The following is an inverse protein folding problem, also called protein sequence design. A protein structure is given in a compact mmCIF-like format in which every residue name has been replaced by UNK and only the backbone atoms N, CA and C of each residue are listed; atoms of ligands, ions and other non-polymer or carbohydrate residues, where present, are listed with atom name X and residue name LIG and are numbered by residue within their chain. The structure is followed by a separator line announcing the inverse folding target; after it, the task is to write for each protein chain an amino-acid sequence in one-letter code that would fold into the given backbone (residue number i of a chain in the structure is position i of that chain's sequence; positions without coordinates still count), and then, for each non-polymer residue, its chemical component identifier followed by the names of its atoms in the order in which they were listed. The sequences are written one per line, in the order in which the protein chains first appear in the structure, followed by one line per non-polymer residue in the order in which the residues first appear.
data_IF_483657506132
#
_entry.id   IF_483657506132
#
_cell.length_a   1.000
_cell.length_b   1.000
_cell.length_c   1.000
_cell.angle_alpha   90.00
_cell.angle_beta   90.00
_cell.angle_gamma   90.00
#
_symmetry.space_group_name_H-M   'P 1'
#
loop_
_entity.id
_entity.type
_entity.pdbx_description
1 polymer ?
#
# COMPACT_ATOMS: atom_id res chain seq x y z
N UNK A 1 1.27 -24.76 1.08
CA UNK A 1 1.73 -25.77 2.15
C UNK A 1 0.68 -25.86 3.47
N UNK A 2 1.05 -25.62 4.07
CA UNK A 2 -0.14 -25.30 5.26
C UNK A 2 -1.21 -24.94 5.22
N UNK A 3 -1.72 -24.36 4.12
CA UNK A 3 -3.08 -24.32 4.35
C UNK A 3 -3.72 -25.08 3.54
N UNK A 4 -3.46 -26.02 2.55
CA UNK A 4 -3.90 -27.43 1.96
C UNK A 4 -4.46 -27.92 3.07
N UNK A 5 -3.46 -27.92 3.75
CA UNK A 5 -3.04 -29.34 4.95
C UNK A 5 -4.13 -28.92 6.34
N UNK A 6 -4.97 -27.83 6.01
CA UNK A 6 -6.01 -27.20 7.20
C UNK A 6 -7.15 -27.15 6.11
N UNK A 7 -6.76 -26.58 4.97
CA UNK A 7 -8.53 -27.27 4.15
C UNK A 7 -8.74 -27.78 3.11
N UNK A 8 -8.65 -29.26 3.41
CA UNK A 8 -7.90 -29.93 2.94
C UNK A 8 -9.14 -30.27 0.95
N UNK A 9 -10.39 -29.97 1.73
CA UNK A 9 -11.60 -30.23 0.86
C UNK A 9 -11.80 -29.03 -0.32
N UNK A 10 -11.93 -27.66 0.59
CA UNK A 10 -11.93 -26.03 -0.02
C UNK A 10 -10.57 -25.74 -1.38
N UNK A 11 -9.57 -26.18 -0.74
CA UNK A 11 -8.33 -26.23 -1.59
C UNK A 11 -7.36 -27.70 -2.56
N UNK A 12 -8.98 -28.24 -2.57
CA UNK A 12 -7.73 -30.02 -2.98
C UNK A 12 -7.45 -29.24 -4.54
N UNK A 13 -8.46 -29.03 -5.71
CA UNK A 13 -8.23 -28.22 -6.93
C UNK A 13 -7.15 -27.13 -7.02
N UNK A 14 -6.75 -26.13 -5.97
CA UNK A 14 -6.34 -25.02 -6.06
C UNK A 14 -5.13 -25.37 -6.18
N UNK A 15 -4.07 -25.35 -7.54
CA UNK A 15 -2.80 -24.63 -7.53
C UNK A 15 -2.46 -23.56 -6.80
N UNK A 16 -1.25 -23.15 -6.06
CA UNK A 16 -0.58 -22.20 -5.95
C UNK A 16 -0.46 -21.40 -6.52
N UNK A 17 -0.62 -21.02 -7.73
CA UNK A 17 -0.72 -20.18 -9.01
C UNK A 17 -2.08 -19.53 -8.64
N UNK A 18 -2.87 -20.69 -8.93
CA UNK A 18 -4.49 -19.99 -8.99
C UNK A 18 -4.49 -19.28 -7.51
N UNK A 19 -4.08 -19.98 -6.18
CA UNK A 19 -4.11 -18.97 -5.28
C UNK A 19 -3.15 -17.70 -5.42
N UNK A 20 -2.27 -18.04 -6.05
CA UNK A 20 -1.92 -16.17 -5.87
C UNK A 20 -2.31 -15.58 -6.71
N UNK A 21 -2.97 -15.66 -7.96
CA UNK A 21 -3.67 -14.87 -8.89
C UNK A 21 -5.52 -14.64 -8.09
N UNK A 22 -5.60 -15.88 -7.45
CA UNK A 22 -7.24 -14.88 -6.37
C UNK A 22 -6.78 -13.65 -5.80
N UNK A 23 -5.64 -13.98 -4.55
CA UNK A 23 -5.00 -12.97 -3.51
C UNK A 23 -4.79 -11.72 -4.05
N UNK A 24 -4.10 -11.98 -5.07
CA UNK A 24 -3.76 -10.63 -5.52
C UNK A 24 -4.68 -10.35 -6.75
N UNK A 25 -6.10 -10.01 -7.16
CA UNK A 25 -6.75 -9.80 -7.73
C UNK A 25 -7.01 -8.46 -7.64
N UNK A 26 -7.14 -7.66 -9.23
CA UNK A 26 -6.62 -6.23 -9.02
C UNK A 26 -8.61 -5.68 -9.57
N UNK A 27 -8.92 -5.37 -8.76
CA UNK A 27 -10.22 -5.03 -9.09
C UNK A 27 -10.76 -3.39 -8.57
N UNK A 28 -10.73 -2.41 -9.24
CA UNK A 28 -11.33 -1.33 -8.71
C UNK A 28 -12.64 -1.25 -7.81
N UNK A 29 -12.49 -1.07 -6.30
CA UNK A 29 -13.91 -0.83 -5.57
C UNK A 29 -14.09 0.51 -4.91
N UNK A 30 -15.16 0.28 -4.40
CA UNK A 30 -15.41 1.94 -3.37
C UNK A 30 -14.92 1.80 -2.12
N UNK A 31 -14.81 0.96 -1.71
CA UNK A 31 -14.28 0.99 0.16
C UNK A 31 -12.55 0.90 -0.15
N UNK A 32 -12.13 2.00 0.35
CA UNK A 32 -10.25 1.60 0.54
C UNK A 32 -10.04 0.30 1.05
N UNK A 33 -10.49 0.56 2.42
CA UNK A 33 -9.70 -0.46 3.59
C UNK A 33 -10.60 -2.02 2.83
N UNK A 34 -10.76 -2.46 1.58
CA UNK A 34 -10.98 -3.66 0.56
C UNK A 34 -10.01 -3.36 -0.60
N UNK A 35 -9.34 -2.52 -0.62
CA UNK A 35 -9.11 -2.22 -2.30
C UNK A 35 -8.05 -3.34 -2.01
N UNK A 36 -7.85 -3.63 -3.43
CA UNK A 36 -6.50 -4.78 -3.99
C UNK A 36 -4.54 -3.64 -3.85
N UNK A 37 -3.70 -4.46 -3.64
CA UNK A 37 -2.57 -3.42 -3.48
C UNK A 37 -2.35 -2.64 -4.26
N UNK A 38 -3.15 -2.60 -5.97
CA UNK A 38 -1.98 -1.98 -7.05
C UNK A 38 -3.53 -0.81 -6.87
N UNK A 39 -4.66 -0.92 -6.57
CA UNK A 39 -5.73 -0.08 -6.65
C UNK A 39 -5.45 1.06 -4.96
N UNK A 40 -4.93 0.30 -4.02
CA UNK A 40 -4.84 0.93 -2.88
C UNK A 40 -4.49 2.52 -2.70
N UNK A 41 -3.78 2.56 -3.61
CA UNK A 41 -2.77 4.26 -3.44
C UNK A 41 -3.29 5.15 -4.08
N UNK A 42 -4.44 5.50 -5.08
CA UNK A 42 -5.38 5.95 -5.61
C UNK A 42 -6.19 6.45 -4.67
N UNK A 43 -6.75 5.35 -3.84
CA UNK A 43 -8.06 5.90 -2.85
C UNK A 43 -6.95 6.47 -1.67
N UNK A 44 -5.84 6.81 -1.31
CA UNK A 44 -5.19 7.66 -1.13
C UNK A 44 -5.03 8.88 -1.64
N UNK A 45 -4.38 8.51 -3.19
CA UNK A 45 -4.32 9.70 -3.65
C UNK A 45 -5.61 10.85 -3.65
N UNK A 46 -6.69 9.91 -3.78
CA UNK A 46 -8.24 11.06 -3.62
C UNK A 46 -8.29 11.68 -2.16
N UNK A 47 -7.86 11.51 -1.24
CA UNK A 47 -7.85 11.77 0.11
C UNK A 47 -7.37 12.92 0.36
N UNK A 48 -5.51 12.55 -0.70
CA UNK A 48 -4.79 13.75 -0.07
C UNK A 48 -5.16 15.08 -1.11
N UNK A 49 -5.72 14.98 -2.43
CA UNK A 49 -6.07 15.66 -3.30
C UNK A 49 -7.08 16.72 -1.99
N UNK A 50 -7.57 16.13 -1.61
CA UNK A 50 -8.81 16.78 -1.16
C UNK A 50 -8.33 17.29 0.04
N UNK A 51 -7.55 16.63 0.84
CA UNK A 51 -7.05 17.18 2.03
C UNK A 51 -5.92 19.13 1.55
N UNK A 52 -5.33 19.10 0.45
CA UNK A 52 -4.64 19.80 -0.19
C UNK A 52 -5.88 21.17 -0.38
N UNK A 53 -6.88 20.61 -1.40
CA UNK A 53 -7.75 21.76 -1.49
C UNK A 53 -8.17 22.36 -0.29
N UNK A 54 -9.11 21.44 1.29
CA UNK A 54 -9.24 21.79 1.72
C UNK A 54 -8.29 22.93 3.01
N UNK A 55 -7.04 22.61 2.79
CA UNK A 55 -6.31 23.41 3.53
C UNK A 55 -5.91 24.43 2.92
N UNK A 56 -5.21 24.52 1.73
CA UNK A 56 -4.77 25.38 0.68
C UNK A 56 -5.68 26.20 -0.10
N UNK A 57 -6.99 26.48 -0.51
CA UNK A 57 -7.65 26.74 -1.65
C UNK A 57 -9.34 27.31 -1.02
N UNK A 58 -9.59 26.98 0.18
CA UNK A 58 -10.35 27.10 0.83
C UNK A 58 -12.07 27.14 0.18
N UNK A 59 -11.82 25.55 -0.11
CA UNK A 59 -13.04 24.85 -0.53
C UNK A 59 -14.21 24.50 0.08
N UNK A 60 -15.12 24.96 -0.37
CA UNK A 60 -16.63 25.00 0.68
C UNK A 60 -17.20 23.94 0.88
N UNK A 61 -16.98 23.15 2.10
CA UNK A 61 -17.63 21.87 2.85
C UNK A 61 -18.81 21.16 1.66
N UNK A 62 -19.53 22.28 0.99
CA UNK A 62 -21.20 21.53 0.52
C UNK A 62 -20.52 20.42 -0.62
N UNK A 63 -19.06 21.34 -1.50
CA UNK A 63 -19.01 20.91 -3.25
C UNK A 63 -18.10 19.15 -2.50
N UNK A 64 -17.59 19.20 -1.44
CA UNK A 64 -16.64 18.04 -0.99
C UNK A 64 -17.34 16.65 -1.46
N UNK A 65 -18.67 16.43 -0.95
CA UNK A 65 -19.25 15.56 -1.96
C UNK A 65 -18.70 15.01 -3.47
N UNK A 66 -19.09 15.95 -4.06
CA UNK A 66 -19.18 16.52 -5.43
C UNK A 66 -17.25 16.16 -6.20
N UNK A 67 -16.73 16.82 -5.34
CA UNK A 67 -15.39 16.52 -5.66
C UNK A 67 -14.87 14.93 -5.54
N UNK A 68 -15.20 14.67 -4.66
CA UNK A 68 -14.47 13.08 -4.07
C UNK A 68 -15.40 12.58 -5.50
N UNK A 69 -16.33 12.18 -5.78
CA UNK A 69 -17.19 11.79 -6.55
C UNK A 69 -16.22 11.90 -7.99
N UNK A 70 -15.83 13.10 -8.58
CA UNK A 70 -14.96 13.27 -9.50
C UNK A 70 -13.82 12.40 -9.90
N UNK A 71 -13.09 12.66 -8.30
CA UNK A 71 -11.73 11.87 -8.17
C UNK A 71 -11.84 10.09 -8.48
N UNK A 72 -13.22 10.19 -7.83
CA UNK A 72 -13.21 8.22 -7.89
C UNK A 72 -13.25 7.83 -9.35
N UNK A 73 -14.35 8.85 -10.21
CA UNK A 73 -14.32 8.55 -11.20
C UNK A 73 -12.99 8.52 -12.22
N UNK A 74 -11.99 9.85 -11.85
CA UNK A 74 -10.73 9.90 -12.68
C UNK A 74 -10.14 8.49 -11.93
N UNK A 75 -9.82 8.70 -11.07
CA UNK A 75 -8.33 7.69 -10.62
C UNK A 75 -8.91 6.00 -11.05
N UNK A 76 -10.30 5.92 -10.71
CA UNK A 76 -10.86 4.37 -10.07
C UNK A 76 -11.74 4.08 -11.17
N UNK A 77 -12.50 4.98 -12.20
CA UNK A 77 -13.17 4.70 -13.19
C UNK A 77 -14.62 4.20 -12.40
N UNK A 78 -15.08 4.71 -11.03
CA UNK A 78 -15.90 4.29 -10.32
C UNK A 78 -16.69 5.37 -9.93
N UNK A 79 -18.62 4.88 -10.23
CA UNK A 79 -19.08 6.01 -10.05
C UNK A 79 -19.97 5.73 -8.37
N UNK A 80 -19.82 6.67 -7.51
CA UNK A 80 -19.72 6.59 -5.98
C UNK A 80 -21.73 7.01 -6.12
N UNK A 81 -22.10 5.77 -5.08
CA UNK A 81 -23.47 5.68 -5.26
C UNK A 81 -24.06 6.53 -3.97
N UNK A 82 -23.17 7.01 -3.19
CA UNK A 82 -24.21 7.96 -1.72
C UNK A 82 -22.68 7.93 -1.52
N UNK A 83 -22.81 9.15 -0.13
CA UNK A 83 -22.18 9.55 0.69
C UNK A 83 -21.39 8.81 1.69
N UNK A 84 -21.95 7.73 2.17
CA UNK A 84 -22.05 6.85 2.70
C UNK A 84 -20.88 5.94 2.25
N UNK A 85 -20.83 5.36 1.10
CA UNK A 85 -19.88 4.69 0.48
C UNK A 85 -18.81 5.55 0.02
N UNK A 86 -18.81 7.25 -0.03
CA UNK A 86 -18.08 7.79 -0.85
C UNK A 86 -17.29 8.64 0.44
N UNK A 87 -17.05 9.57 0.39
CA UNK A 87 -15.97 10.76 1.66
C UNK A 87 -17.14 9.87 3.47
N UNK A 88 -17.73 9.62 3.31
CA UNK A 88 -18.30 9.30 5.15
C UNK A 88 -17.59 8.00 5.39
N UNK A 89 -17.27 7.40 4.22
CA UNK A 89 -16.36 5.74 4.51
C UNK A 89 -15.52 5.61 5.48
N UNK A 90 -14.96 6.99 5.77
CA UNK A 90 -13.65 7.37 6.64
C UNK A 90 -13.73 8.02 8.02
N UNK A 91 -13.09 7.78 9.11
CA UNK A 91 -13.62 8.95 10.33
C UNK A 91 -12.60 9.80 10.37
N UNK A 92 -10.98 9.54 9.90
CA UNK A 92 -10.36 10.51 9.77
C UNK A 92 -10.55 11.72 10.09
N UNK A 93 -11.40 12.55 8.98
CA UNK A 93 -11.49 13.76 9.07
C UNK A 93 -12.55 14.03 10.09
N UNK A 94 -13.59 13.15 10.20
CA UNK A 94 -14.69 13.48 11.34
C UNK A 94 -13.90 13.45 12.91
N UNK A 95 -12.51 12.95 12.72
CA UNK A 95 -11.61 12.80 14.32
C UNK A 95 -10.86 13.58 14.34
N UNK A 96 -10.66 14.64 13.22
CA UNK A 96 -9.71 15.97 13.07
C UNK A 96 -7.87 15.45 12.51
N UNK A 97 -8.12 14.13 11.80
CA UNK A 97 -6.91 13.55 11.39
C UNK A 97 -6.63 13.96 10.30
N UNK A 98 -6.57 15.11 9.95
CA UNK A 98 -5.95 15.67 8.61
C UNK A 98 -4.30 15.28 8.63
N UNK A 99 -3.79 15.21 7.24
CA UNK A 99 -2.56 14.96 6.82
C UNK A 99 -2.31 13.56 7.35
N UNK A 100 -3.27 12.65 7.47
CA UNK A 100 -2.67 11.09 8.15
C UNK A 100 -2.78 10.07 6.96
N UNK A 101 -3.24 10.19 6.19
CA UNK A 101 -3.98 9.48 4.84
C UNK A 101 -2.60 9.44 3.91
N UNK A 102 -1.77 9.96 3.76
CA UNK A 102 -0.37 9.94 3.00
C UNK A 102 0.39 8.81 3.28
N UNK A 103 0.39 8.66 4.98
CA UNK A 103 1.27 7.69 5.54
C UNK A 103 0.65 6.24 4.66
N UNK A 104 -0.39 6.30 4.77
CA UNK A 104 -0.35 4.63 4.23
C UNK A 104 0.35 4.17 2.91
N UNK A 105 0.27 5.24 1.85
CA UNK A 105 0.86 5.07 0.73
C UNK A 105 2.50 5.41 0.88
N UNK A 106 2.79 6.08 1.53
CA UNK A 106 4.69 6.35 2.17
C UNK A 106 4.65 4.97 2.84
N UNK A 107 4.32 4.15 3.75
CA UNK A 107 4.69 3.23 4.31
C UNK A 107 4.54 2.08 3.09
N UNK A 108 3.93 1.95 2.42
CA UNK A 108 3.87 0.73 1.63
C UNK A 108 5.41 1.28 0.21
N UNK A 109 5.32 2.72 0.01
CA UNK A 109 7.07 2.87 -0.67
C UNK A 109 8.24 3.19 -0.36
N UNK A 110 8.12 3.05 1.23
CA UNK A 110 9.30 3.31 2.28
C UNK A 110 9.50 1.50 2.19
N UNK A 111 8.79 0.69 2.72
CA UNK A 111 8.66 -0.94 2.37
C UNK A 111 9.37 -1.36 1.11
N UNK A 112 9.19 -0.86 -0.44
CA UNK A 112 9.62 -1.09 -1.12
C UNK A 112 11.30 -0.94 -1.55
N UNK A 113 11.32 0.47 -1.05
CA UNK A 113 12.82 0.81 -1.16
C UNK A 113 13.63 0.22 -0.10
N UNK A 114 13.19 0.09 0.98
CA UNK A 114 14.18 -0.96 1.56
C UNK A 114 14.15 -2.30 1.70
N UNK A 115 13.07 -2.75 0.93
CA UNK A 115 13.27 -4.07 0.23
C UNK A 115 14.45 -3.80 -1.08
N UNK A 116 14.59 -3.14 -1.76
CA UNK A 116 15.69 -3.13 -2.69
C UNK A 116 16.53 -3.01 -1.96
N UNK A 117 17.08 -2.21 -0.62
CA UNK A 117 18.23 -1.99 -0.10
C UNK A 117 18.64 -3.19 0.62
N UNK A 118 17.98 -4.83 1.40
CA UNK A 118 18.08 -5.31 2.06
C UNK A 118 18.10 -6.77 0.70
N UNK A 119 17.77 -6.69 -0.37
CA UNK A 119 18.24 -7.28 -1.36
C UNK A 119 19.86 -7.17 -1.96
N UNK A 120 20.03 -5.92 -1.59
CA UNK A 120 21.75 -6.05 -2.15
C UNK A 120 22.74 -6.42 -0.91
N UNK A 121 22.10 -6.60 0.62
CA UNK A 121 22.70 -7.30 1.64
C UNK A 121 22.79 -8.86 1.85
N UNK A 122 20.98 -9.41 1.43
CA UNK A 122 21.45 -10.92 1.55
C UNK A 122 20.10 -11.35 0.89
N UNK A 123 20.02 -12.51 0.44
CA UNK A 123 19.66 -13.12 -0.72
C UNK A 123 18.14 -13.53 0.01
N UNK A 124 17.00 -12.74 -0.20
CA UNK A 124 15.33 -12.17 0.56
C UNK A 124 15.08 -13.23 0.35
N UNK A 125 15.24 -13.73 -1.51
CA UNK A 125 13.75 -14.87 -1.63
C UNK A 125 14.53 -16.07 -0.88
N UNK A 126 15.82 -16.35 -0.90
CA UNK A 126 16.07 -17.37 -0.23
C UNK A 126 15.85 -17.97 1.04
N UNK A 127 15.68 -16.53 1.88
CA UNK A 127 15.62 -16.76 3.29
C UNK A 127 13.93 -16.73 3.48
N UNK A 128 13.13 -16.01 2.46
CA UNK A 128 11.93 -16.35 2.27
C UNK A 128 11.50 -17.89 2.28
N UNK A 129 12.12 -18.49 1.19
CA UNK A 129 11.77 -19.60 0.92
C UNK A 129 12.19 -20.78 1.87
N UNK A 130 13.29 -21.03 2.92
CA UNK A 130 13.93 -21.10 3.78
C UNK A 130 13.04 -21.08 5.20
N UNK A 131 11.83 -20.31 5.55
CA UNK A 131 11.00 -19.21 6.29
C UNK A 131 11.82 -18.72 7.56
N UNK A 132 13.43 -18.90 7.40
CA UNK A 132 14.10 -17.82 7.54
C UNK A 132 14.35 -16.81 7.84
N UNK A 133 12.84 -16.13 8.74
CA UNK A 133 12.40 -14.91 9.23
C UNK A 133 13.77 -14.06 10.10
N UNK A 134 14.16 -15.04 10.54
CA UNK A 134 15.45 -14.30 11.54
C UNK A 134 16.34 -13.24 10.94
N UNK A 135 17.08 -13.76 9.91
CA UNK A 135 17.81 -12.92 9.57
C UNK A 135 17.43 -12.03 8.08
N UNK A 136 16.33 -11.53 7.82
CA UNK A 136 14.88 -10.42 7.94
C UNK A 136 15.50 -9.65 8.77
N UNK A 137 14.77 -10.27 10.27
CA UNK A 137 14.46 -9.52 11.22
C UNK A 137 15.82 -8.66 12.27
N UNK A 138 17.05 -9.57 11.11
CA UNK A 138 18.02 -8.92 11.87
C UNK A 138 18.71 -7.77 11.45
N UNK A 139 18.18 -7.68 9.62
CA UNK A 139 18.52 -6.61 8.57
C UNK A 139 17.73 -5.48 9.63
N UNK A 140 16.27 -5.70 9.57
CA UNK A 140 15.27 -4.79 10.39
C UNK A 140 15.87 -4.07 11.18
N UNK A 141 15.91 -4.94 12.91
CA UNK A 141 16.69 -4.60 13.84
C UNK A 141 17.88 -3.65 13.67
N UNK A 142 18.52 -3.74 12.67
CA UNK A 142 20.27 -3.32 12.46
C UNK A 142 19.87 -1.96 12.15
N UNK A 143 18.99 -1.51 10.65
CA UNK A 143 18.57 -0.49 10.15
C UNK A 143 17.42 0.20 10.21
N UNK A 144 16.33 -0.30 10.92
CA UNK A 144 15.72 0.70 11.21
C UNK A 144 15.48 0.79 12.70
N UNK A 145 14.76 -0.62 13.61
CA UNK A 145 14.40 -0.81 14.64
C UNK A 145 15.40 -0.40 15.72
N UNK A 146 17.06 -0.65 15.39
CA UNK A 146 17.81 0.20 16.48
C UNK A 146 17.60 1.47 16.73
N UNK A 147 17.52 2.17 16.15
CA UNK A 147 17.08 3.79 16.04
C UNK A 147 15.79 4.10 16.76
N UNK A 148 14.58 3.43 16.89
CA UNK A 148 13.40 3.61 17.64
C UNK A 148 13.09 4.90 17.01
N UNK A 149 12.48 6.05 18.07
CA UNK A 149 12.42 7.35 17.10
C UNK A 149 12.96 8.61 17.54
N UNK A 150 14.31 8.42 17.23
CA UNK A 150 15.24 9.15 17.59
C UNK A 150 15.75 10.09 16.29
N UNK A 151 14.83 9.26 15.46
CA UNK A 151 15.48 9.73 13.60
C UNK A 151 14.03 10.25 12.98
N UNK A 152 14.16 10.59 12.13
CA UNK A 152 12.97 10.83 11.44
C UNK A 152 13.18 10.06 10.28
N UNK A 153 11.35 10.17 10.03
CA UNK A 153 11.53 8.88 8.46
C UNK A 153 12.07 9.20 7.38
N UNK A 154 12.60 10.27 6.89
CA UNK A 154 13.35 10.73 5.73
C UNK A 154 14.80 10.26 6.33
N UNK A 155 15.31 10.70 7.87
CA UNK A 155 16.61 10.37 7.97
C UNK A 155 17.03 8.43 7.98
N UNK A 156 15.77 7.55 8.25
CA UNK A 156 15.92 6.98 8.65
C UNK A 156 15.92 6.08 7.42
N UNK A 157 14.92 6.18 6.52
CA UNK A 157 14.89 5.68 5.45
C UNK A 157 16.42 6.18 4.49
N UNK A 158 17.13 7.28 4.55
CA UNK A 158 18.39 7.42 3.99
C UNK A 158 19.74 6.65 4.77
N UNK A 159 19.44 6.52 6.27
CA UNK A 159 20.70 5.12 6.78
C UNK A 159 20.58 4.08 6.37
N UNK A 160 18.98 3.75 5.94
CA UNK A 160 18.86 1.66 5.68
C UNK A 160 18.98 2.00 4.51
N UNK A 161 18.86 2.52 3.32
CA UNK A 161 18.85 2.27 1.85
C UNK A 161 20.29 3.18 1.23
N UNK A 162 20.66 4.17 2.07
CA UNK A 162 21.86 5.26 1.78
C UNK A 162 21.67 6.14 0.21
N UNK A 163 19.85 6.15 0.46
CA UNK A 163 19.44 6.91 -1.16
C UNK A 163 18.39 7.31 -0.36
N UNK A 164 17.86 8.86 -0.68
CA UNK A 164 16.76 9.29 -0.27
C UNK A 164 15.77 9.24 -1.28
N UNK A 165 14.24 9.27 -0.45
CA UNK A 165 12.91 8.58 -1.16
C UNK A 165 13.04 8.81 -2.46
N UNK A 166 12.70 7.86 -2.99
CA UNK A 166 12.32 7.91 -4.51
C UNK A 166 11.17 6.49 -4.72
N UNK A 167 9.93 6.85 -5.42
CA UNK A 167 8.32 6.53 -5.01
C UNK A 167 8.75 5.64 -6.32
N UNK A 168 9.99 5.37 -7.25
CA UNK A 168 10.24 4.67 -8.39
C UNK A 168 10.16 3.21 -7.95
N UNK A 169 10.55 2.94 -6.70
CA UNK A 169 11.05 1.29 -6.15
C UNK A 169 9.55 0.79 -6.11
N UNK A 170 8.81 1.62 -5.56
CA UNK A 170 7.38 1.50 -5.57
C UNK A 170 6.36 1.15 -6.69
N UNK A 171 6.78 1.98 -7.62
CA UNK A 171 6.19 1.81 -9.13
C UNK A 171 6.52 1.06 -9.82
N UNK A 172 8.04 0.32 -9.33
CA UNK A 172 8.92 -0.52 -9.97
C UNK A 172 8.64 -2.12 -9.77
N UNK A 173 8.19 -2.25 -8.06
CA UNK A 173 7.31 -3.74 -7.45
C UNK A 173 6.48 -3.28 -8.00
N UNK A 174 5.02 -3.22 -7.87
CA UNK A 174 3.88 -3.07 -8.57
C UNK A 174 3.93 -3.41 -10.17
N UNK A 175 4.76 -2.63 -10.89
CA UNK A 175 4.85 -2.94 -12.23
C UNK A 175 5.03 -4.46 -12.49
N UNK A 176 6.11 -5.08 -11.71
CA UNK A 176 6.89 -6.06 -12.26
C UNK A 176 5.88 -7.37 -11.33
N UNK A 177 5.54 -7.56 -10.23
CA UNK A 177 4.14 -7.94 -9.90
C UNK A 177 3.30 -8.31 -10.59
N UNK A 178 2.38 -7.25 -11.36
CA UNK A 178 1.12 -7.10 -11.56
C UNK A 178 1.31 -7.25 -13.18
N UNK A 179 2.42 -7.02 -14.03
CA UNK A 179 2.98 -7.51 -15.43
C UNK A 179 2.87 -9.27 -15.21
N UNK A 180 3.68 -9.76 -14.25
CA UNK A 180 4.17 -11.16 -14.22
C UNK A 180 2.51 -11.92 -14.15
N UNK A 181 1.58 -10.87 -12.87
CA UNK A 181 0.58 -11.90 -12.71
C UNK A 181 -0.67 -11.59 -13.98
N UNK A 182 -0.53 -10.56 -14.76
CA UNK A 182 -1.40 -11.12 -16.18
C UNK A 182 -0.94 -10.94 -17.42
N UNK A 183 0.20 -11.33 -16.95
CA UNK A 183 1.00 -11.86 -18.53
C UNK A 183 1.20 -10.63 -19.56
N UNK A 184 1.49 -9.39 -19.07
CA UNK A 184 1.44 -8.58 -19.44
C UNK A 184 3.00 -7.86 -20.06
#
# INVERSE_FOLDING_TARGET
PKLKEIFKEELSDVTLDDFYRLVNNVECSLIRTEADELTYPLHVMVRYEIEKMIIEQDVNVDDLPTIWNQLYKEYLNIDVPSDKEGILQDVHWSGGSFGYFPTYALGSAYAAQMLNAMRKDLDFEKEIGKQNLKAINEWLKKHIHYYGATKNPTELLLISTNEEFDAKYFVEYLKNKFSKLYDL
#
